data_IF_169765029178
#
_entry.id   IF_169765029178
#
_cell.length_a   1.000
_cell.length_b   1.000
_cell.length_c   1.000
_cell.angle_alpha   90.00
_cell.angle_beta   90.00
_cell.angle_gamma   90.00
#
_symmetry.space_group_name_H-M   'P 1'
#
loop_
_entity.id
_entity.type
_entity.pdbx_description
1 polymer ?
#
# COMPACT_ATOMS: atom_id res chain seq x y z
N UNK A 1 3.14 23.06 -22.57
CA UNK A 1 3.97 23.26 -21.72
C UNK A 1 3.59 23.05 -20.32
N UNK A 2 2.19 22.97 -20.18
CA UNK A 2 1.33 22.58 -18.75
C UNK A 2 1.87 21.10 -18.12
N UNK A 3 1.78 20.29 -18.93
CA UNK A 3 2.41 18.61 -18.72
C UNK A 3 3.10 18.53 -17.65
N UNK A 4 4.39 19.35 -17.54
CA UNK A 4 5.37 19.47 -17.06
C UNK A 4 4.88 19.55 -15.64
N UNK A 5 4.07 20.62 -15.18
CA UNK A 5 3.78 20.94 -13.68
C UNK A 5 3.36 20.17 -12.94
N UNK A 6 2.72 19.34 -13.51
CA UNK A 6 1.72 18.15 -12.72
C UNK A 6 2.71 16.83 -12.25
N UNK A 7 4.14 16.83 -13.10
CA UNK A 7 4.46 15.55 -12.39
C UNK A 7 4.83 15.50 -10.94
N UNK A 8 5.13 14.26 -10.15
CA UNK A 8 5.50 13.98 -8.99
C UNK A 8 7.56 14.50 -9.24
N UNK A 9 6.94 15.47 -7.63
CA UNK A 9 8.76 16.15 -7.66
C UNK A 9 9.79 15.42 -7.29
N UNK A 10 10.31 14.64 -8.21
CA UNK A 10 11.47 13.90 -7.80
C UNK A 10 12.29 14.89 -6.89
N UNK A 11 13.07 14.69 -5.29
CA UNK A 11 13.63 15.13 -4.63
C UNK A 11 15.19 15.83 -5.33
N UNK A 12 15.52 17.03 -5.20
CA UNK A 12 16.62 17.94 -5.53
C UNK A 12 17.88 17.01 -4.74
N UNK A 13 19.06 16.88 -4.86
CA UNK A 13 20.36 16.57 -4.09
C UNK A 13 21.02 17.77 -3.46
N UNK A 14 20.01 19.25 -3.44
CA UNK A 14 20.19 20.08 -3.07
C UNK A 14 19.92 20.61 -1.78
N UNK A 15 21.18 21.12 -0.95
CA UNK A 15 20.72 21.12 0.65
C UNK A 15 20.82 23.11 0.53
N UNK A 16 20.03 23.84 0.87
CA UNK A 16 20.31 25.09 1.75
C UNK A 16 20.97 25.32 2.67
N UNK A 17 22.00 25.24 2.79
CA UNK A 17 22.56 25.76 4.23
C UNK A 17 22.80 27.93 4.21
N UNK A 18 22.10 28.29 4.79
CA UNK A 18 21.86 29.66 5.44
C UNK A 18 21.34 30.26 3.56
N UNK A 19 22.03 31.13 3.26
CA UNK A 19 21.37 31.99 1.98
C UNK A 19 22.22 30.91 1.07
N UNK A 20 22.65 30.16 0.74
CA UNK A 20 23.29 29.17 -0.40
C UNK A 20 23.04 27.87 -0.35
N UNK A 21 23.11 27.78 -1.89
CA UNK A 21 22.93 26.34 -2.41
C UNK A 21 23.80 25.80 -2.50
N UNK A 22 24.08 24.25 -1.75
CA UNK A 22 24.65 23.37 -2.08
C UNK A 22 24.43 22.34 -2.90
N UNK A 23 25.34 21.43 -3.63
CA UNK A 23 24.60 20.05 -3.62
C UNK A 23 25.51 19.27 -2.84
N UNK A 24 24.95 18.00 -2.28
CA UNK A 24 25.78 16.90 -1.95
C UNK A 24 26.36 15.84 -2.99
N UNK A 25 27.47 15.87 -2.80
CA UNK A 25 28.59 14.66 -3.48
C UNK A 25 28.24 13.03 -2.99
N UNK A 26 28.63 12.19 -3.73
CA UNK A 26 28.60 10.58 -3.31
C UNK A 26 29.43 10.56 -2.01
N UNK A 27 30.74 11.53 -1.82
CA UNK A 27 31.31 11.31 -0.52
C UNK A 27 30.87 12.11 0.61
N UNK A 28 29.96 12.81 0.73
CA UNK A 28 28.83 13.55 1.62
C UNK A 28 29.59 15.07 1.87
N UNK A 29 30.23 15.43 1.04
CA UNK A 29 31.15 17.07 0.64
C UNK A 29 29.75 17.72 0.22
N UNK A 30 30.01 18.65 0.12
CA UNK A 30 28.70 19.71 0.07
C UNK A 30 29.63 20.74 -1.07
N UNK A 31 29.47 20.66 -2.57
CA UNK A 31 29.97 21.76 -3.38
C UNK A 31 28.76 22.35 -3.90
N UNK A 32 29.58 23.93 -3.54
CA UNK A 32 28.55 25.35 -3.89
C UNK A 32 28.28 24.95 -5.49
N UNK A 33 26.82 25.89 -5.70
CA UNK A 33 26.57 25.87 -7.11
C UNK A 33 27.58 26.14 -8.00
N UNK A 34 27.84 27.59 -7.47
CA UNK A 34 28.83 28.04 -8.44
C UNK A 34 30.19 27.42 -9.15
N UNK A 35 30.54 25.89 -8.15
CA UNK A 35 31.53 25.31 -8.51
C UNK A 35 31.11 24.24 -9.44
N UNK A 36 29.96 24.17 -9.35
CA UNK A 36 29.31 22.81 -10.39
C UNK A 36 29.49 23.05 -11.41
N UNK A 37 29.44 21.99 -12.31
CA UNK A 37 29.91 21.93 -13.76
C UNK A 37 28.43 22.25 -14.20
N UNK A 38 28.05 23.28 -15.55
CA UNK A 38 27.02 23.39 -15.84
C UNK A 38 26.89 22.14 -16.86
N UNK A 39 27.39 21.49 -17.07
CA UNK A 39 26.48 20.08 -17.96
C UNK A 39 26.12 18.85 -16.86
N UNK A 40 26.94 18.81 -15.42
CA UNK A 40 26.49 18.66 -14.38
C UNK A 40 24.94 18.86 -14.35
N UNK A 41 24.50 20.00 -14.22
CA UNK A 41 23.05 20.52 -13.69
C UNK A 41 21.95 20.04 -15.03
N UNK A 42 22.84 20.12 -16.01
CA UNK A 42 21.54 19.75 -17.15
C UNK A 42 21.17 18.57 -17.15
N UNK A 43 22.89 17.52 -16.74
CA UNK A 43 22.13 15.98 -16.72
C UNK A 43 21.09 15.61 -15.83
N UNK A 44 21.66 16.49 -14.67
CA UNK A 44 20.58 16.41 -13.24
C UNK A 44 19.25 16.49 -13.64
N UNK A 45 18.82 18.15 -14.52
CA UNK A 45 17.66 18.25 -14.69
C UNK A 45 17.12 17.22 -15.27
N UNK A 46 17.79 16.52 -16.41
CA UNK A 46 17.03 15.42 -17.43
C UNK A 46 16.45 14.38 -16.78
N UNK A 47 17.41 13.94 -16.04
CA UNK A 47 17.44 12.89 -15.08
C UNK A 47 15.80 12.78 -14.64
N UNK A 48 15.72 13.83 -13.43
CA UNK A 48 14.67 14.17 -12.30
C UNK A 48 13.52 14.34 -13.09
N UNK A 49 13.53 15.07 -14.92
CA UNK A 49 12.37 15.09 -15.68
C UNK A 49 12.21 13.74 -16.30
N UNK A 50 12.76 12.98 -16.17
CA UNK A 50 12.79 11.54 -16.89
C UNK A 50 11.68 10.72 -15.87
N UNK A 51 12.64 10.79 -14.76
CA UNK A 51 12.21 10.19 -13.22
C UNK A 51 10.68 10.61 -12.81
N UNK A 52 10.56 11.76 -12.96
CA UNK A 52 8.95 12.05 -12.25
C UNK A 52 8.23 11.69 -13.57
N UNK A 53 8.45 11.84 -15.01
CA UNK A 53 6.86 11.05 -15.69
C UNK A 53 6.94 9.94 -15.61
N UNK A 54 7.97 9.04 -14.92
CA UNK A 54 7.80 7.88 -15.13
C UNK A 54 6.97 7.38 -13.74
N UNK A 55 7.48 8.41 -12.74
CA UNK A 55 6.71 7.77 -11.69
C UNK A 55 5.17 8.45 -11.66
N UNK A 56 4.95 9.46 -12.42
CA UNK A 56 3.36 9.69 -12.87
C UNK A 56 2.74 8.65 -13.35
N UNK A 57 3.22 8.10 -14.66
CA UNK A 57 2.70 6.96 -15.15
C UNK A 57 2.70 5.57 -14.16
N UNK A 58 3.82 5.27 -12.90
CA UNK A 58 3.25 4.35 -12.20
C UNK A 58 2.16 4.30 -11.26
N UNK A 59 1.91 5.55 -11.11
CA UNK A 59 0.79 6.43 -10.07
C UNK A 59 0.29 5.59 -10.44
N UNK A 60 -0.51 5.98 -12.00
CA UNK A 60 -1.55 5.68 -12.69
C UNK A 60 -1.94 4.30 -13.00
N UNK A 61 -0.81 3.40 -13.58
CA UNK A 61 -1.08 1.86 -13.31
C UNK A 61 -1.35 1.30 -12.04
N UNK A 62 -0.52 1.93 -11.00
CA UNK A 62 -1.09 1.52 -9.93
C UNK A 62 -2.66 1.33 -8.99
N UNK A 63 -3.30 2.66 -9.46
CA UNK A 63 -4.50 3.22 -9.69
C UNK A 63 -5.50 1.92 -10.32
N UNK A 64 -4.83 2.28 -11.55
CA UNK A 64 -5.53 1.37 -12.86
C UNK A 64 -5.98 -0.18 -12.40
N UNK A 65 -4.56 -0.71 -12.06
CA UNK A 65 -4.43 -2.16 -11.32
C UNK A 65 -5.78 -2.01 -10.13
N UNK A 66 -5.84 -1.20 -8.95
CA UNK A 66 -6.60 -1.18 -8.19
C UNK A 66 -8.15 -1.71 -8.41
N UNK A 67 -8.40 -0.64 -9.50
CA UNK A 67 -9.81 -0.25 -9.85
C UNK A 67 -10.35 -1.63 -10.57
N UNK A 68 -8.99 -2.15 -11.39
CA UNK A 68 -9.76 -2.83 -12.28
C UNK A 68 -9.85 -4.65 -11.08
N UNK A 69 -9.09 -4.51 -10.12
CA UNK A 69 -9.87 -5.97 -9.05
C UNK A 69 -10.94 -5.52 -8.29
N UNK A 70 -10.94 -4.00 -8.14
CA UNK A 70 -12.24 -3.72 -7.77
C UNK A 70 -13.48 -3.75 -8.20
N UNK A 71 -13.66 -3.69 -9.40
CA UNK A 71 -14.35 -3.73 -10.02
C UNK A 71 -14.57 -5.12 -10.57
N UNK A 72 -13.70 -5.97 -10.78
CA UNK A 72 -13.92 -7.41 -10.70
C UNK A 72 -14.45 -8.04 -9.81
N UNK A 73 -14.32 -7.42 -8.36
CA UNK A 73 -14.92 -8.50 -6.92
C UNK A 73 -16.33 -8.24 -7.21
N UNK A 74 -16.14 -6.16 -7.56
CA UNK A 74 -17.96 -6.40 -7.37
C UNK A 74 -18.98 -6.71 -8.23
N UNK A 75 -18.42 -7.26 -9.68
CA UNK A 75 -18.95 -7.97 -10.95
C UNK A 75 -19.08 -9.41 -10.01
N UNK A 76 -18.64 -9.91 -9.58
CA UNK A 76 -18.56 -11.42 -9.09
C UNK A 76 -19.50 -11.36 -7.67
N UNK A 77 -19.77 -10.05 -6.94
CA UNK A 77 -20.72 -10.21 -5.84
C UNK A 77 -21.90 -9.80 -6.23
N UNK A 78 -22.14 -9.27 -7.69
CA UNK A 78 -23.43 -8.97 -7.98
C UNK A 78 -24.22 -9.84 -8.96
N UNK A 79 -22.96 -10.72 -9.54
CA UNK A 79 -23.45 -12.26 -10.25
C UNK A 79 -23.98 -12.87 -9.17
N UNK A 80 -23.03 -12.86 -8.07
CA UNK A 80 -23.31 -14.38 -7.17
C UNK A 80 -25.16 -13.69 -6.71
N UNK A 81 -24.78 -12.59 -6.16
CA UNK A 81 -26.42 -12.04 -5.65
C UNK A 81 -27.54 -12.15 -6.43
N UNK A 82 -27.13 -11.71 -7.77
CA UNK A 82 -28.45 -11.93 -8.29
C UNK A 82 -28.52 -12.93 -9.52
N UNK A 83 -27.78 -13.66 -9.27
CA UNK A 83 -27.74 -15.32 -10.45
C UNK A 83 -28.01 -16.61 -9.90
N UNK A 84 -27.46 -16.31 -8.21
CA UNK A 84 -27.43 -17.48 -6.85
C UNK A 84 -26.41 -18.34 -7.40
N UNK A 85 -24.90 -17.46 -7.93
CA UNK A 85 -23.89 -18.26 -8.45
C UNK A 85 -23.06 -18.33 -7.59
N UNK A 86 -22.94 -19.39 -6.21
CA UNK A 86 -22.07 -19.26 -5.75
C UNK A 86 -20.74 -19.71 -6.36
N UNK A 87 -19.99 -18.88 -7.25
CA UNK A 87 -18.71 -18.97 -7.74
C UNK A 87 -17.40 -18.85 -6.36
N UNK A 88 -17.73 -19.47 -5.53
CA UNK A 88 -16.35 -19.02 -4.58
C UNK A 88 -15.46 -20.81 -4.25
N UNK A 89 -14.90 -20.71 -4.97
CA UNK A 89 -14.05 -21.73 -5.42
C UNK A 89 -13.38 -21.11 -3.69
N UNK A 90 -12.80 -21.97 -2.79
CA UNK A 90 -11.79 -21.90 -1.63
C UNK A 90 -10.88 -20.98 -1.81
N UNK A 91 -10.39 -20.15 -1.71
CA UNK A 91 -9.54 -19.37 -1.27
C UNK A 91 -9.52 -18.24 -0.26
N UNK A 92 -8.59 -18.04 0.33
CA UNK A 92 -7.63 -17.24 1.60
C UNK A 92 -8.90 -17.06 2.41
N UNK A 93 -8.28 -17.61 3.98
CA UNK A 93 -8.19 -17.25 5.35
C UNK A 93 -8.30 -16.16 5.93
N UNK A 94 -8.96 -14.83 6.04
CA UNK A 94 -8.52 -13.91 6.69
C UNK A 94 -8.55 -14.32 8.24
N UNK A 95 -7.68 -13.74 8.95
CA UNK A 95 -8.17 -13.89 10.74
C UNK A 95 -8.32 -12.79 11.06
N UNK A 96 -9.71 -12.17 11.03
CA UNK A 96 -9.96 -11.59 12.14
C UNK A 96 -11.51 -11.58 12.67
N UNK A 97 -11.21 -12.39 13.57
CA UNK A 97 -12.71 -12.58 14.45
C UNK A 97 -12.03 -13.57 15.47
N UNK A 98 -11.41 -13.25 16.68
CA UNK A 98 -12.06 -14.25 17.79
C UNK A 98 -13.00 -14.85 18.16
N UNK A 99 -13.39 -15.96 17.33
CA UNK A 99 -14.52 -17.24 17.61
C UNK A 99 -14.17 -17.55 19.41
N UNK A 100 -14.89 -16.05 19.84
CA UNK A 100 -15.62 -16.90 21.27
C UNK A 100 -16.30 -18.21 21.21
N UNK A 101 -15.77 -19.25 21.38
CA UNK A 101 -15.56 -20.35 22.49
C UNK A 101 -16.88 -20.54 23.43
N UNK A 102 -18.18 -20.36 23.06
CA UNK A 102 -19.32 -21.16 24.38
C UNK A 102 -18.55 -22.20 24.74
N UNK A 103 -18.29 -22.37 26.19
CA UNK A 103 -17.99 -23.72 26.72
C UNK A 103 -19.88 -24.03 26.65
N UNK A 104 -20.49 -25.16 26.16
CA UNK A 104 -21.38 -26.40 26.47
C UNK A 104 -21.39 -26.78 27.98
N UNK A 105 -22.58 -27.09 28.66
CA UNK A 105 -22.70 -27.50 29.82
C UNK A 105 -21.87 -28.78 30.22
N UNK A 106 -21.46 -28.73 31.41
CA UNK A 106 -20.62 -29.87 31.82
C UNK A 106 -21.42 -30.84 32.21
N UNK A 107 -21.61 -32.22 32.07
CA UNK A 107 -22.34 -33.50 32.33
C UNK A 107 -22.12 -33.37 33.95
N UNK A 108 -21.69 -32.78 34.92
CA UNK A 108 -21.00 -32.84 36.12
C UNK A 108 -22.01 -32.62 37.74
N UNK A 109 -23.43 -32.57 37.71
CA UNK A 109 -23.84 -32.85 39.19
C UNK A 109 -25.34 -33.38 39.07
N UNK A 110 -25.03 -34.68 39.48
CA UNK A 110 -26.00 -35.29 40.13
C UNK A 110 -25.69 -35.98 41.51
N UNK A 111 -26.13 -34.89 42.11
CA UNK A 111 -26.64 -35.15 43.47
C UNK A 111 -27.39 -36.07 43.68
N UNK A 112 -26.90 -36.62 44.93
CA UNK A 112 -27.51 -38.32 45.74
C UNK A 112 -29.18 -37.88 45.83
N UNK A 113 -29.90 -38.76 45.71
CA UNK A 113 -30.89 -39.52 46.23
C UNK A 113 -31.39 -40.60 46.64
N UNK A 114 -30.68 -41.41 47.93
CA UNK A 114 -30.91 -42.61 47.75
C UNK A 114 -32.61 -43.60 48.04
N UNK A 115 -33.00 -44.69 47.50
CA UNK A 115 -33.76 -45.33 48.43
C UNK A 115 -32.88 -46.68 48.90
N UNK A 116 -33.37 -47.00 49.99
CA UNK A 116 -33.26 -48.38 50.24
C UNK A 116 -34.13 -48.97 49.83
N UNK A 117 -34.43 -50.89 50.27
CA UNK A 117 -35.39 -51.45 50.67
C UNK A 117 -34.71 -53.15 50.29
N UNK A 118 -34.34 -53.78 51.06
CA UNK A 118 -34.73 -55.07 51.39
C UNK A 118 -33.97 -56.27 50.28
#
# INVERSE_FOLDING_TARGET
>A
MDALKALPTVPDARESVGDKVFYREEDGRLTPEALVKPAKLMEDMFVRTVAAGALSIHGSLSRFKALSFSEAQALIDTVARDYGVAMGGKGGTSPSSPTTVVPGPDPGSGTDHGWRDH
#
